data_IF_347895769534
#
_entry.id   IF_347895769534
#
_cell.length_a   1.000
_cell.length_b   1.000
_cell.length_c   1.000
_cell.angle_alpha   90.00
_cell.angle_beta   90.00
_cell.angle_gamma   90.00
#
_symmetry.space_group_name_H-M   'P 1'
#
loop_
_entity.id
_entity.type
_entity.pdbx_description
1 polymer ?
#
# COMPACT_ATOMS: atom_id res chain seq x y z
N UNK A 1 15.88 7.91 8.00
CA UNK A 1 15.60 9.05 6.39
C UNK A 1 16.56 9.15 5.31
N UNK A 2 18.16 8.69 5.77
CA UNK A 2 19.08 8.86 4.84
C UNK A 2 18.84 7.83 3.72
N UNK A 3 18.32 6.60 4.26
CA UNK A 3 18.66 5.70 3.39
C UNK A 3 16.97 5.93 2.14
N UNK A 4 15.80 6.71 2.59
CA UNK A 4 14.80 6.67 1.86
C UNK A 4 15.05 7.88 1.03
N UNK A 5 15.98 9.03 1.11
CA UNK A 5 16.57 9.94 0.34
C UNK A 5 17.74 9.65 -0.92
N UNK A 6 18.52 8.52 0.18
CA UNK A 6 19.04 7.75 -1.29
C UNK A 6 18.48 6.80 -2.41
N UNK A 7 17.34 6.54 -1.59
CA UNK A 7 16.26 5.83 -3.06
C UNK A 7 15.81 6.58 -3.74
N UNK A 8 15.76 7.26 -3.10
CA UNK A 8 14.76 8.60 -3.92
C UNK A 8 15.82 9.40 -5.22
N UNK A 9 16.82 9.18 -4.27
CA UNK A 9 18.15 9.98 -5.60
C UNK A 9 18.61 9.09 -6.69
N UNK A 10 19.07 7.63 -6.35
CA UNK A 10 19.00 6.64 -6.92
C UNK A 10 18.16 6.28 -8.24
N UNK A 11 16.88 6.36 -7.61
CA UNK A 11 15.27 6.09 -8.84
C UNK A 11 15.77 6.97 -9.60
N UNK A 12 15.59 8.42 -9.13
CA UNK A 12 16.37 9.67 -10.24
C UNK A 12 16.67 9.54 -11.41
N UNK A 13 17.88 8.91 -10.71
CA UNK A 13 19.30 8.80 -11.86
C UNK A 13 18.80 7.72 -12.81
N UNK A 14 18.53 6.43 -11.84
CA UNK A 14 17.85 5.44 -12.96
C UNK A 14 17.35 5.57 -14.07
N UNK A 15 16.30 6.78 -14.01
CA UNK A 15 15.02 7.12 -14.58
C UNK A 15 15.35 8.01 -15.69
N UNK A 16 16.15 8.74 -15.38
CA UNK A 16 16.72 9.64 -16.30
C UNK A 16 18.12 8.79 -17.52
N UNK A 17 18.34 8.12 -17.24
CA UNK A 17 19.23 6.90 -17.66
C UNK A 17 18.29 6.10 -18.37
N UNK A 18 17.07 5.79 -18.24
CA UNK A 18 16.62 4.61 -18.69
C UNK A 18 17.07 3.43 -18.24
N UNK A 19 17.33 2.97 -16.87
CA UNK A 19 18.22 1.80 -16.71
C UNK A 19 17.01 1.28 -15.82
N UNK A 20 15.86 -0.02 -16.13
CA UNK A 20 15.45 -0.79 -14.59
C UNK A 20 15.78 -0.76 -13.71
N UNK A 21 15.01 -0.69 -13.03
CA UNK A 21 14.59 -1.10 -11.10
C UNK A 21 14.79 -2.44 -10.83
N UNK A 22 15.61 -3.03 -10.25
CA UNK A 22 15.17 -4.31 -9.24
C UNK A 22 15.34 -3.97 -7.86
N UNK A 23 13.97 -4.39 -7.17
CA UNK A 23 13.66 -4.34 -5.88
C UNK A 23 13.61 -5.58 -5.11
N UNK A 24 14.97 -5.30 -3.95
CA UNK A 24 15.20 -6.76 -3.59
C UNK A 24 14.37 -6.16 -1.93
N UNK A 25 13.03 -7.02 -1.50
CA UNK A 25 12.27 -6.29 -0.58
C UNK A 25 13.16 -7.52 0.50
N UNK A 26 13.79 -7.05 1.93
CA UNK A 26 13.47 -7.89 3.35
C UNK A 26 13.79 -6.56 4.27
N UNK A 27 12.67 -6.30 4.49
CA UNK A 27 11.77 -5.19 5.22
C UNK A 27 11.09 -5.26 6.47
N UNK A 28 11.37 -4.75 7.33
CA UNK A 28 10.09 -5.16 8.82
C UNK A 28 9.59 -3.55 9.04
N UNK A 29 9.87 -2.71 8.34
CA UNK A 29 8.88 -1.59 8.14
C UNK A 29 9.89 -0.45 8.34
N UNK A 30 9.44 0.78 9.21
CA UNK A 30 10.25 2.06 9.21
C UNK A 30 10.75 2.29 11.05
N UNK A 31 11.38 2.71 11.40
CA UNK A 31 11.93 2.67 12.03
C UNK A 31 10.81 3.53 13.33
N UNK A 32 10.46 3.43 14.12
CA UNK A 32 9.80 4.10 15.22
C UNK A 32 10.15 4.78 16.54
N UNK A 33 10.14 5.72 16.75
CA UNK A 33 9.94 6.86 17.83
C UNK A 33 9.77 8.22 17.76
N UNK A 34 9.60 9.13 18.80
CA UNK A 34 9.46 10.06 18.99
C UNK A 34 10.54 11.08 17.95
N UNK A 35 11.99 10.70 18.38
CA UNK A 35 13.11 11.74 17.46
C UNK A 35 12.94 11.27 15.66
N UNK A 36 12.99 10.15 15.34
CA UNK A 36 12.21 8.94 14.18
C UNK A 36 10.86 10.12 13.59
N UNK A 37 10.07 10.18 13.73
CA UNK A 37 8.96 11.50 13.76
C UNK A 37 9.29 12.67 13.89
N UNK A 38 10.33 13.32 15.00
CA UNK A 38 10.68 14.74 14.78
C UNK A 38 11.47 15.03 13.53
N UNK A 39 12.32 13.75 13.01
CA UNK A 39 13.24 13.89 12.14
C UNK A 39 12.56 14.08 10.51
N UNK A 40 11.49 13.74 11.14
CA UNK A 40 10.37 13.47 9.38
C UNK A 40 10.62 12.51 8.13
N UNK A 41 10.88 11.51 9.38
CA UNK A 41 10.36 10.11 8.75
C UNK A 41 9.72 9.66 7.79
N UNK A 42 8.13 9.87 8.26
CA UNK A 42 7.07 10.52 7.13
C UNK A 42 7.46 11.00 5.55
N UNK A 43 8.25 12.43 5.86
CA UNK A 43 8.38 12.83 4.82
C UNK A 43 9.10 11.93 3.99
N UNK A 44 10.06 11.72 4.54
CA UNK A 44 11.18 10.97 3.64
C UNK A 44 10.60 9.72 3.02
N UNK A 45 9.98 8.81 3.71
CA UNK A 45 9.06 7.98 3.00
C UNK A 45 8.34 7.99 2.55
N UNK A 46 7.28 9.23 2.17
CA UNK A 46 6.55 9.77 1.58
C UNK A 46 7.18 10.07 0.10
N UNK A 47 8.36 10.37 0.13
CA UNK A 47 9.40 11.13 -0.73
C UNK A 47 9.62 9.85 -1.69
N UNK A 48 10.01 8.45 -1.34
CA UNK A 48 10.28 7.67 -2.15
C UNK A 48 9.30 6.89 -2.88
N UNK A 49 7.79 7.10 -1.73
CA UNK A 49 6.29 6.45 -2.55
C UNK A 49 5.80 7.50 -3.40
N UNK A 50 6.38 8.99 -3.18
CA UNK A 50 6.06 9.98 -4.21
C UNK A 50 6.37 9.13 -6.34
N UNK A 51 7.78 8.64 -5.88
CA UNK A 51 7.87 8.55 -6.89
C UNK A 51 7.01 7.09 -7.68
N UNK A 52 5.44 7.02 -6.86
CA UNK A 52 5.10 5.47 -7.15
C UNK A 52 3.30 6.05 -7.51
N UNK A 53 3.06 5.71 -8.71
CA UNK A 53 1.44 5.56 -8.74
C UNK A 53 0.68 4.95 -8.03
N UNK A 54 -0.47 4.87 -7.33
CA UNK A 54 -1.03 4.50 -6.55
C UNK A 54 -2.06 3.90 -7.36
N UNK A 55 -2.45 2.94 -7.73
CA UNK A 55 -2.88 2.03 -9.08
C UNK A 55 -4.57 2.25 -9.26
N UNK A 56 -5.47 1.65 -9.69
CA UNK A 56 -6.96 1.68 -9.99
C UNK A 56 -7.47 0.88 -8.53
N UNK A 57 -6.90 0.04 -8.53
CA UNK A 57 -7.10 -0.56 -6.96
C UNK A 57 -7.61 0.21 -5.66
N UNK A 58 -6.86 1.13 -5.20
CA UNK A 58 -7.02 2.36 -4.27
C UNK A 58 -8.51 2.81 -4.83
N UNK A 59 -8.41 2.65 -6.10
CA UNK A 59 -10.19 3.44 -6.13
C UNK A 59 -11.05 2.74 -5.57
N UNK A 60 -10.57 1.35 -5.72
CA UNK A 60 -11.47 0.21 -6.17
C UNK A 60 -11.76 0.21 -4.08
N UNK A 61 -10.72 0.36 -3.44
CA UNK A 61 -10.87 -0.18 -2.13
C UNK A 61 -11.16 1.46 -1.30
N UNK A 62 -11.47 2.72 -2.24
CA UNK A 62 -11.87 3.53 -1.78
C UNK A 62 -13.32 3.46 -1.63
N UNK A 63 -13.78 3.26 -2.99
CA UNK A 63 -15.01 2.76 -3.35
C UNK A 63 -15.63 1.94 -2.79
N UNK A 64 -15.22 0.48 -2.11
CA UNK A 64 -15.71 -0.37 -1.23
C UNK A 64 -16.09 0.14 0.04
N UNK A 65 -14.87 1.00 0.73
CA UNK A 65 -14.98 1.64 2.37
C UNK A 65 -15.82 2.71 1.64
N UNK A 66 -16.35 3.51 0.40
CA UNK A 66 -17.38 4.30 0.61
C UNK A 66 -18.82 3.78 0.22
N UNK A 67 -18.80 2.33 -0.41
CA UNK A 67 -20.15 1.59 -1.02
C UNK A 67 -20.84 1.42 -0.13
N UNK A 68 -19.73 0.68 1.55
CA UNK A 68 -20.87 0.00 2.46
C UNK A 68 -21.93 1.18 2.92
N UNK A 69 -22.14 2.06 2.26
CA UNK A 69 -23.34 3.09 2.62
C UNK A 69 -24.44 2.87 1.43
N UNK A 70 -24.26 2.29 1.14
CA UNK A 70 -25.53 1.71 0.04
C UNK A 70 -25.76 0.38 -0.55
N UNK A 71 -26.24 -0.40 0.83
CA UNK A 71 -27.11 -1.24 0.91
C UNK A 71 -28.56 -1.14 0.79
N UNK A 72 -29.28 -1.07 -0.88
CA UNK A 72 -30.39 -1.15 -1.07
C UNK A 72 -30.70 -0.52 -2.60
N UNK A 73 -30.92 -1.81 -3.41
CA UNK A 73 -31.73 -1.81 -5.05
C UNK A 73 -31.14 -1.27 -6.05
N UNK A 74 -31.17 -2.36 -6.98
CA UNK A 74 -31.12 -1.78 -8.12
C UNK A 74 -32.17 -1.18 -9.04
N UNK A 75 -31.16 -0.29 -9.42
CA UNK A 75 -31.88 0.61 -10.91
C UNK A 75 -30.57 0.92 -11.13
N UNK A 76 -31.08 0.90 -12.83
CA UNK A 76 -30.37 0.99 -14.23
C UNK A 76 -30.40 2.59 -14.35
N UNK A 77 -29.89 3.74 -13.83
CA UNK A 77 -30.00 5.19 -14.34
C UNK A 77 -28.23 5.82 -13.75
N UNK A 78 -28.34 6.77 -15.20
CA UNK A 78 -26.68 7.63 -14.95
C UNK A 78 -26.84 8.39 -13.17
N UNK A 79 -25.47 8.13 -13.01
CA UNK A 79 -25.08 9.26 -11.85
C UNK A 79 -25.79 10.63 -11.69
N UNK A 80 -26.02 11.47 -12.96
CA UNK A 80 -26.14 12.66 -12.92
C UNK A 80 -27.74 12.74 -12.35
N UNK A 81 -28.96 11.84 -12.32
CA UNK A 81 -30.34 11.90 -12.49
C UNK A 81 -30.35 11.54 -11.19
N UNK A 82 -29.30 10.30 -10.70
CA UNK A 82 -29.31 10.25 -8.96
C UNK A 82 -29.32 11.59 -8.30
N UNK A 83 -28.37 12.10 -8.50
CA UNK A 83 -27.60 13.39 -8.28
C UNK A 83 -28.95 14.57 -8.29
N UNK A 84 -29.59 14.54 -8.80
CA UNK A 84 -30.81 15.89 -9.32
C UNK A 84 -31.57 15.06 -8.34
N UNK A 85 -31.87 13.97 -8.20
CA UNK A 85 -33.10 13.43 -7.44
C UNK A 85 -32.80 13.64 -5.88
N UNK A 86 -31.88 13.62 -5.45
CA UNK A 86 -31.59 13.72 -3.99
C UNK A 86 -31.79 14.95 -3.84
N UNK A 87 -30.89 16.11 -4.90
CA UNK A 87 -31.17 17.34 -4.50
C UNK A 87 -32.50 18.13 -4.36
N UNK A 88 -33.38 17.35 -4.93
CA UNK A 88 -34.40 17.40 -4.66
C UNK A 88 -35.84 17.35 -3.71
N UNK A 89 -34.98 16.09 -2.78
CA UNK A 89 -35.68 15.33 -1.70
C UNK A 89 -34.98 16.45 -0.21
N UNK A 90 -33.77 17.17 -0.37
CA UNK A 90 -33.28 18.00 0.71
C UNK A 90 -33.52 19.35 0.64
N UNK A 91 -34.36 20.17 1.04
CA UNK A 91 -34.47 21.49 1.36
C UNK A 91 -33.58 21.99 2.42
N UNK A 92 -32.06 21.79 1.61
CA UNK A 92 -31.04 22.72 2.19
C UNK A 92 -30.19 23.62 1.48
N UNK A 93 -30.16 25.12 2.01
CA UNK A 93 -29.73 26.40 1.22
C UNK A 93 -28.15 26.20 0.71
N UNK A 94 -28.36 26.85 0.14
CA UNK A 94 -27.28 26.54 -1.48
C UNK A 94 -25.98 26.98 -1.40
N UNK A 95 -25.29 27.07 0.10
CA UNK A 95 -23.92 27.11 0.10
C UNK A 95 -23.22 26.16 0.52
N UNK A 96 -23.56 25.36 1.87
CA UNK A 96 -22.81 24.15 2.39
C UNK A 96 -23.08 23.04 1.32
N UNK A 97 -24.10 22.93 0.21
CA UNK A 97 -23.57 21.72 -0.66
C UNK A 97 -22.77 21.87 -1.64
N UNK A 98 -22.41 23.37 -2.10
CA UNK A 98 -21.43 23.81 -2.82
C UNK A 98 -20.07 23.77 -2.43
N UNK A 99 -19.93 23.63 -1.09
CA UNK A 99 -18.61 23.90 -0.57
C UNK A 99 -18.15 22.34 -0.28
N UNK A 100 -19.30 21.76 -0.31
CA UNK A 100 -18.65 19.73 -0.07
C UNK A 100 -18.56 19.03 -1.84
N UNK A 101 -19.47 19.74 -2.48
CA UNK A 101 -18.91 19.38 -3.78
C UNK A 101 -17.41 19.31 -4.52
N UNK A 102 -17.47 20.95 -3.81
CA UNK A 102 -16.33 21.95 -4.50
C UNK A 102 -14.72 20.99 -3.57
N UNK A 103 -15.11 20.65 -2.73
CA UNK A 103 -14.14 19.83 -1.79
C UNK A 103 -13.94 18.48 -2.41
N UNK A 104 -14.90 17.68 -2.99
CA UNK A 104 -15.06 16.33 -3.20
C UNK A 104 -14.39 16.74 -4.62
N UNK A 105 -14.78 17.54 -5.87
CA UNK A 105 -13.97 17.62 -6.53
C UNK A 105 -12.35 18.38 -6.55
N UNK A 106 -12.16 18.69 -5.96
CA UNK A 106 -10.97 19.20 -5.26
C UNK A 106 -9.85 18.35 -5.03
N UNK A 107 -10.61 16.63 -3.68
CA UNK A 107 -9.66 15.79 -3.39
C UNK A 107 -9.73 15.01 -4.47
N UNK A 108 -11.05 14.80 -5.24
CA UNK A 108 -10.50 14.10 -6.52
C UNK A 108 -9.71 14.22 -7.82
N UNK A 109 -9.72 15.78 -7.96
CA UNK A 109 -8.09 16.20 -8.42
C UNK A 109 -7.68 15.97 -8.00
N UNK A 110 -7.02 15.87 -6.84
CA UNK A 110 -5.79 15.59 -5.91
C UNK A 110 -5.53 14.12 -6.46
N UNK A 111 -6.62 13.30 -6.49
CA UNK A 111 -6.45 12.02 -6.31
C UNK A 111 -6.71 11.54 -8.03
N UNK A 112 -6.66 12.48 -8.89
CA UNK A 112 -6.20 12.19 -10.29
C UNK A 112 -4.67 12.66 -10.69
N UNK A 113 -4.33 13.64 -10.17
CA UNK A 113 -2.91 14.13 -9.78
C UNK A 113 -2.15 13.00 -9.28
N UNK A 114 -2.38 12.53 -8.34
CA UNK A 114 -1.86 11.91 -7.91
C UNK A 114 -1.36 9.91 -8.95
N UNK A 115 -2.55 9.81 -9.66
CA UNK A 115 -2.47 9.29 -10.43
C UNK A 115 -1.58 9.10 -11.74
N UNK A 116 -1.30 10.26 -11.95
CA UNK A 116 -0.35 10.67 -12.98
C UNK A 116 1.53 10.70 -12.81
N UNK A 117 1.60 10.00 -11.75
CA UNK A 117 3.12 9.90 -11.18
C UNK A 117 3.02 9.28 -12.10
N UNK A 118 3.99 9.02 -13.14
CA UNK A 118 5.05 7.80 -13.75
C UNK A 118 5.87 7.78 -13.88
N UNK A 119 6.78 6.66 -13.16
CA UNK A 119 8.53 6.30 -13.30
C UNK A 119 8.07 5.50 -14.38
N UNK A 120 8.81 5.35 -15.52
CA UNK A 120 8.45 4.23 -16.65
C UNK A 120 9.22 3.91 -17.04
N UNK A 121 9.90 3.77 -16.13
CA UNK A 121 11.79 2.33 -16.33
C UNK A 121 11.14 1.04 -15.80
N UNK A 122 11.51 -0.08 -16.95
CA UNK A 122 10.80 -1.36 -16.10
C UNK A 122 11.04 -1.53 -14.75
N UNK A 123 10.43 -2.14 -13.75
CA UNK A 123 10.89 -2.63 -12.62
C UNK A 123 9.64 -4.10 -12.37
N UNK A 124 10.73 -4.24 -11.21
CA UNK A 124 10.93 -5.50 -11.00
C UNK A 124 11.07 -5.64 -9.77
N UNK A 125 9.93 -6.55 -8.61
CA UNK A 125 10.59 -7.02 -7.25
C UNK A 125 10.71 -8.30 -7.25
N UNK A 126 11.62 -8.48 -5.88
CA UNK A 126 11.62 -9.93 -5.52
C UNK A 126 11.51 -9.51 -4.16
N UNK A 127 10.60 -10.43 -3.29
CA UNK A 127 10.74 -10.36 -1.95
C UNK A 127 11.53 -11.58 -1.20
N UNK A 128 12.47 -11.65 -0.76
CA UNK A 128 13.42 -12.02 -0.02
C UNK A 128 13.36 -12.44 0.76
N UNK A 129 12.25 -11.92 1.93
CA UNK A 129 12.32 -11.95 3.22
C UNK A 129 10.89 -11.09 3.98
N UNK A 130 11.04 -10.41 4.95
CA UNK A 130 10.30 -9.48 5.08
C UNK A 130 9.23 -8.73 4.23
N UNK A 131 8.14 -8.53 3.68
CA UNK A 131 7.34 -7.37 3.27
C UNK A 131 6.37 -6.96 4.11
N UNK A 132 6.64 -5.83 5.25
CA UNK A 132 6.11 -4.98 6.30
C UNK A 132 5.48 -3.48 5.88
N UNK A 133 3.98 -3.65 6.34
CA UNK A 133 3.98 -1.98 6.21
C UNK A 133 4.14 -1.20 5.39
N UNK A 134 4.67 0.09 6.14
CA UNK A 134 4.97 0.87 5.04
C UNK A 134 6.11 1.09 4.26
N UNK A 135 7.23 -0.57 4.58
CA UNK A 135 8.11 -0.56 3.89
C UNK A 135 7.72 -1.31 2.42
N UNK A 136 6.41 -1.76 2.51
CA UNK A 136 6.36 -2.77 0.74
C UNK A 136 6.04 -1.39 0.25
N UNK A 137 5.42 -0.64 0.87
CA UNK A 137 5.23 0.66 -0.43
C UNK A 137 6.45 0.84 -0.64
N UNK A 138 7.17 1.49 0.20
CA UNK A 138 8.99 2.23 -0.19
C UNK A 138 9.58 1.38 -1.51
N UNK A 139 9.80 0.13 -1.19
CA UNK A 139 10.23 -0.77 -2.05
C UNK A 139 9.37 -1.58 -3.17
N UNK A 140 8.39 -0.76 -3.69
CA UNK A 140 7.77 -1.27 -4.94
C UNK A 140 7.16 -2.50 -4.97
N UNK A 141 6.13 -2.21 -3.62
CA UNK A 141 5.03 -3.53 -3.79
C UNK A 141 3.98 -3.95 -4.75
N UNK A 142 3.13 -4.67 -4.33
CA UNK A 142 2.01 -5.07 -5.54
C UNK A 142 1.04 -3.78 -5.94
N UNK A 143 0.88 -2.71 -5.24
CA UNK A 143 0.06 -1.54 -5.33
C UNK A 143 0.50 -0.59 -6.50
N UNK A 144 1.69 -0.73 -6.42
CA UNK A 144 2.66 0.43 -7.48
C UNK A 144 2.60 -0.56 -8.60
N UNK A 145 2.10 -2.20 -8.98
CA UNK A 145 2.12 -2.17 -10.22
C UNK A 145 4.09 -2.63 -10.97
N UNK A 146 4.86 -3.16 -10.16
CA UNK A 146 6.03 -3.50 -10.84
C UNK A 146 5.16 -4.68 -12.32
N UNK A 147 6.65 -4.74 -13.08
CA UNK A 147 5.73 -5.48 -14.15
C UNK A 147 5.93 -6.87 -13.92
N UNK A 148 6.84 -7.31 -12.91
CA UNK A 148 6.86 -8.33 -12.52
C UNK A 148 7.32 -8.56 -10.64
N UNK A 149 6.36 -9.33 -10.22
CA UNK A 149 6.60 -9.22 -8.47
C UNK A 149 6.79 -11.22 -8.25
N UNK A 150 7.67 -10.82 -7.56
CA UNK A 150 8.51 -12.37 -7.30
C UNK A 150 8.14 -12.96 -5.68
N UNK A 151 8.00 -13.87 -5.58
CA UNK A 151 8.38 -14.66 -3.99
C UNK A 151 8.87 -15.34 -3.64
N UNK A 152 10.00 -15.07 -2.63
CA UNK A 152 11.35 -16.70 -2.43
C UNK A 152 10.10 -17.01 -1.66
N UNK A 153 10.26 -18.93 -1.06
CA UNK A 153 9.75 -19.69 -0.60
C UNK A 153 9.78 -19.12 0.79
N UNK A 154 10.61 -18.23 1.78
CA UNK A 154 11.13 -17.73 3.17
C UNK A 154 10.48 -16.69 3.21
N UNK A 155 9.71 -16.36 2.26
CA UNK A 155 9.20 -14.43 2.46
C UNK A 155 7.78 -14.43 3.33
N UNK A 156 8.01 -13.34 3.82
CA UNK A 156 6.28 -13.03 4.70
C UNK A 156 5.95 -11.74 4.22
N UNK A 157 4.66 -11.61 3.72
CA UNK A 157 4.13 -10.36 3.57
C UNK A 157 2.88 -9.92 4.91
N UNK A 158 2.89 -8.79 5.53
CA UNK A 158 1.70 -8.56 6.10
C UNK A 158 1.57 -6.38 6.16
N UNK A 159 0.59 -6.75 7.19
CA UNK A 159 0.92 -5.31 7.41
C UNK A 159 1.63 -4.81 8.56
N UNK A 160 1.99 -5.80 9.12
CA UNK A 160 3.08 -6.27 10.59
C UNK A 160 3.41 -7.15 10.73
N UNK A 161 4.60 -7.08 11.54
CA UNK A 161 5.53 -8.53 11.56
C UNK A 161 4.16 -9.38 12.72
N UNK A 162 4.21 -10.69 13.11
CA UNK A 162 2.95 -11.29 13.71
C UNK A 162 2.91 -11.10 15.33
N UNK A 163 4.22 -11.12 15.83
CA UNK A 163 4.52 -10.69 17.07
C UNK A 163 4.42 -9.14 17.79
N UNK A 164 4.80 -8.39 17.07
CA UNK A 164 4.45 -7.26 16.93
C UNK A 164 2.67 -6.40 16.72
N UNK A 165 1.82 -7.16 16.42
CA UNK A 165 0.66 -7.27 16.06
C UNK A 165 -0.27 -7.58 17.30
N UNK A 166 0.25 -8.99 17.52
CA UNK A 166 -0.20 -9.75 18.86
C UNK A 166 -0.16 -9.16 19.99
N UNK A 167 1.63 -7.86 20.53
CA UNK A 167 1.54 -7.04 21.14
C UNK A 167 0.54 -5.84 21.42
N UNK A 168 0.20 -5.54 20.00
CA UNK A 168 -0.57 -4.04 19.94
C UNK A 168 -1.97 -4.29 20.53
N UNK A 169 -2.29 -5.58 19.67
CA UNK A 169 -4.04 -6.43 20.06
C UNK A 169 -4.42 -6.10 21.56
N UNK A 170 -3.00 -7.19 22.10
CA UNK A 170 -3.48 -7.66 23.55
C UNK A 170 -3.35 -5.90 24.33
N UNK A 171 -2.40 -4.88 23.66
CA UNK A 171 -2.94 -3.80 24.26
C UNK A 171 -3.90 -3.06 24.52
N UNK A 172 -4.95 -2.94 23.32
CA UNK A 172 -6.28 -2.56 23.04
C UNK A 172 -7.05 -3.66 24.05
N UNK A 173 -7.08 -4.69 24.03
CA UNK A 173 -7.97 -6.00 24.10
C UNK A 173 -7.84 -5.68 26.34
N UNK A 174 -6.85 -5.49 26.68
CA UNK A 174 -6.40 -5.44 27.89
C UNK A 174 -6.96 -3.92 28.15
N UNK A 175 -7.30 -3.16 27.50
CA UNK A 175 -7.62 -1.52 27.96
C UNK A 175 -8.96 -1.90 28.03
N UNK A 176 -9.60 -2.53 26.78
CA UNK A 176 -11.17 -3.01 26.76
C UNK A 176 -11.62 -3.45 27.78
N UNK A 177 -11.01 -4.78 27.74
CA UNK A 177 -11.47 -5.48 29.17
C UNK A 177 -11.39 -4.90 30.58
N UNK A 178 -10.41 -3.82 30.86
CA UNK A 178 -10.49 -3.26 31.76
C UNK A 178 -11.52 -1.95 32.44
N UNK A 179 -11.82 -1.77 30.94
CA UNK A 179 -13.01 -0.49 31.22
C UNK A 179 -14.73 -1.68 31.29
N UNK A 180 -14.56 -2.89 31.21
CA UNK A 180 -15.95 -3.79 31.64
C UNK A 180 -16.02 -4.16 32.99
N UNK A 181 -14.74 -4.10 33.03
CA UNK A 181 -14.38 -4.71 34.75
C UNK A 181 -13.82 -6.27 34.80
N UNK A 182 -13.70 -6.49 33.61
CA UNK A 182 -13.17 -8.22 33.19
C UNK A 182 -12.26 -8.61 33.39
N UNK A 183 -11.32 -9.21 34.42
CA UNK A 183 -9.76 -9.68 34.62
C UNK A 183 -9.63 -10.06 33.26
N UNK A 184 -8.66 -10.09 32.98
CA UNK A 184 -7.41 -10.85 32.42
C UNK A 184 -6.18 -10.98 32.35
N UNK A 185 -6.66 -12.59 32.59
CA UNK A 185 -5.46 -13.14 33.50
C UNK A 185 -3.76 -13.49 32.60
N UNK A 186 -2.80 -13.70 32.55
CA UNK A 186 -1.55 -13.84 31.71
C UNK A 186 -1.50 -14.95 30.49
N UNK A 187 -2.13 -16.05 31.35
CA UNK A 187 -2.31 -17.34 30.31
C UNK A 187 -3.56 -16.49 29.00
N UNK A 188 -4.01 -16.61 29.51
CA UNK A 188 -5.40 -15.80 28.72
C UNK A 188 -5.10 -14.83 27.55
N UNK A 189 -3.96 -13.68 28.70
CA UNK A 189 -3.15 -12.68 27.00
C UNK A 189 -2.10 -14.14 26.30
N UNK A 190 -1.43 -14.18 26.79
CA UNK A 190 -0.50 -15.02 26.07
C UNK A 190 -1.31 -16.00 24.82
N UNK A 191 -2.47 -16.86 25.57
CA UNK A 191 -2.97 -17.03 24.04
C UNK A 191 -3.80 -16.42 23.11
N UNK A 192 -3.49 -15.60 23.61
CA UNK A 192 -4.44 -14.66 22.57
C UNK A 192 -3.80 -13.78 21.61
N UNK A 193 -2.17 -13.65 22.21
CA UNK A 193 -1.11 -13.38 21.68
C UNK A 193 -0.79 -14.57 20.54
N UNK A 194 -0.48 -16.03 20.98
CA UNK A 194 -0.41 -16.79 20.15
C UNK A 194 -1.26 -16.80 19.11
N UNK A 195 -2.77 -16.95 19.12
CA UNK A 195 -3.79 -17.04 18.30
C UNK A 195 -3.49 -16.09 17.48
N UNK A 196 -3.14 -14.76 17.51
CA UNK A 196 -3.28 -13.52 16.56
C UNK A 196 -1.48 -13.72 15.76
N UNK A 197 -0.19 -14.14 16.83
CA UNK A 197 0.60 -14.50 15.74
C UNK A 197 0.40 -16.01 14.75
N UNK A 198 -0.18 -17.15 15.02
CA UNK A 198 -0.55 -18.16 14.20
C UNK A 198 -1.67 -17.01 12.81
N UNK A 199 -2.33 -16.77 13.13
CA UNK A 199 -3.22 -16.18 12.03
C UNK A 199 -2.04 -15.27 11.32
N UNK A 200 -1.60 -14.35 11.61
CA UNK A 200 -0.45 -13.55 10.90
C UNK A 200 0.59 -14.61 10.07
N UNK A 201 1.59 -15.44 10.52
CA UNK A 201 1.89 -16.29 10.16
C UNK A 201 1.17 -17.12 8.96
N UNK A 202 0.18 -17.64 8.67
CA UNK A 202 -0.54 -18.22 7.95
C UNK A 202 -0.93 -17.90 6.70
N UNK A 203 -1.53 -16.23 7.01
CA UNK A 203 -1.33 -15.60 6.35
C UNK A 203 -0.80 -14.46 5.47
N UNK A 204 0.20 -14.54 6.20
CA UNK A 204 1.50 -13.93 5.62
C UNK A 204 2.38 -15.28 5.09
N UNK A 205 2.16 -16.32 4.81
CA UNK A 205 3.17 -17.27 4.07
C UNK A 205 2.77 -17.00 2.39
N UNK A 206 4.01 -16.66 1.40
CA UNK A 206 3.78 -17.06 0.04
C UNK A 206 3.18 -17.78 -0.65
N UNK A 207 2.54 -18.78 -0.15
CA UNK A 207 1.55 -19.84 -0.57
C UNK A 207 0.37 -19.03 0.11
N UNK A 208 -0.08 -18.38 0.80
CA UNK A 208 -1.15 -17.63 0.87
C UNK A 208 -1.44 -16.32 0.09
N UNK A 209 -0.14 -15.24 -0.17
CA UNK A 209 0.14 -14.33 -1.50
C UNK A 209 -0.40 -14.93 -2.60
N UNK A 210 0.44 -15.97 -3.06
CA UNK A 210 0.33 -16.65 -4.88
C UNK A 210 -0.97 -17.02 -4.77
N UNK A 211 -1.65 -17.47 -3.72
CA UNK A 211 -2.83 -17.73 -4.21
C UNK A 211 -4.18 -16.46 -4.21
N UNK A 212 -3.48 -15.53 -3.88
CA UNK A 212 -4.46 -14.40 -4.48
C UNK A 212 -3.73 -13.37 -5.29
N UNK A 213 -2.53 -13.66 -5.94
CA UNK A 213 -2.20 -13.04 -7.35
C UNK A 213 -1.80 -11.46 -6.34
N UNK A 214 -1.05 -11.74 -5.17
CA UNK A 214 -0.03 -10.38 -4.45
C UNK A 214 0.89 -10.13 -4.92
N UNK A 215 1.61 -11.79 -5.62
CA UNK A 215 2.59 -11.74 -6.67
C UNK A 215 2.42 -12.66 -7.85
N UNK A 216 3.51 -13.06 -9.07
CA UNK A 216 2.86 -13.38 -9.91
C UNK A 216 3.81 -14.82 -10.01
N UNK A 217 4.32 -15.17 -9.03
CA UNK A 217 4.96 -16.68 -8.76
C UNK A 217 5.68 -16.43 -7.02
N UNK A 218 6.14 -17.64 -6.67
CA UNK A 218 7.05 -18.46 -5.75
C UNK A 218 8.39 -18.73 -6.90
N UNK A 219 9.11 -18.41 -6.87
CA UNK A 219 10.80 -19.08 -7.06
C UNK A 219 11.76 -19.29 -6.84
N UNK A 220 12.27 -20.39 -6.85
CA UNK A 220 13.67 -20.87 -6.32
C UNK A 220 14.78 -19.67 -5.76
N UNK A 221 15.37 -19.33 -4.90
CA UNK A 221 16.47 -18.53 -4.82
C UNK A 221 17.39 -18.82 -5.95
N UNK A 222 17.47 -19.74 -6.21
CA UNK A 222 19.11 -20.12 -6.86
C UNK A 222 18.27 -19.66 -8.29
N UNK A 223 17.00 -19.81 -9.07
CA UNK A 223 16.89 -19.13 -10.09
C UNK A 223 16.53 -17.81 -10.47
N UNK A 224 16.60 -16.94 -9.06
CA UNK A 224 16.30 -15.60 -9.50
C UNK A 224 16.94 -14.89 -10.46
N UNK A 225 18.29 -14.88 -10.59
CA UNK A 225 18.89 -14.14 -11.53
C UNK A 225 18.44 -14.76 -13.33
N UNK A 226 18.02 -15.66 -13.39
CA UNK A 226 17.81 -16.12 -14.44
C UNK A 226 16.31 -15.78 -14.63
N UNK A 227 15.61 -15.67 -13.77
CA UNK A 227 14.00 -15.35 -14.14
C UNK A 227 14.23 -14.07 -14.37
N UNK A 228 15.09 -13.09 -13.49
CA UNK A 228 15.29 -11.24 -13.76
C UNK A 228 15.66 -11.49 -15.00
N UNK A 229 16.62 -11.83 -15.77
CA UNK A 229 16.93 -11.68 -16.84
C UNK A 229 15.69 -11.90 -17.98
N UNK A 230 14.92 -12.89 -17.77
CA UNK A 230 13.86 -13.24 -18.42
C UNK A 230 12.62 -11.80 -18.73
N UNK A 231 12.33 -11.68 -17.38
CA UNK A 231 11.83 -10.18 -16.87
C UNK A 231 12.34 -8.75 -17.75
N UNK A 232 13.44 -8.84 -17.70
CA UNK A 232 14.28 -7.27 -18.42
C UNK A 232 13.68 -7.45 -19.73
N UNK A 233 14.47 -9.01 -20.15
CA UNK A 233 14.48 -9.53 -21.81
C UNK A 233 12.59 -9.11 -22.40
N UNK A 234 11.59 -9.04 -21.17
CA UNK A 234 10.58 -9.03 -21.95
C UNK A 234 10.17 -7.36 -21.51
N UNK A 235 10.36 -7.02 -21.04
CA UNK A 235 10.00 -5.60 -20.45
C UNK A 235 10.58 -4.62 -21.26
N UNK A 236 11.74 -4.45 -21.94
CA UNK A 236 12.44 -3.76 -23.12
C UNK A 236 12.02 -3.86 -24.37
N UNK A 237 10.95 -4.92 -24.39
CA UNK A 237 9.78 -4.74 -26.04
C UNK A 237 8.76 -3.60 -25.91
N UNK A 238 8.83 -2.78 -24.76
CA UNK A 238 8.64 -1.43 -24.56
C UNK A 238 9.46 0.00 -25.14
N UNK A 239 9.45 0.72 -25.65
CA UNK A 239 9.70 2.04 -25.79
C UNK A 239 10.19 2.84 -24.45
N UNK A 240 10.98 3.50 -24.58
CA UNK A 240 11.00 4.31 -23.24
C UNK A 240 10.60 5.48 -23.30
N UNK A 241 9.12 5.88 -22.13
CA UNK A 241 8.44 6.55 -21.87
C UNK A 241 9.42 7.82 -21.54
N UNK A 242 8.73 9.15 -20.94
CA UNK A 242 9.59 9.85 -20.41
C UNK A 242 8.44 10.25 -19.28
N UNK A 243 9.21 10.17 -17.69
CA UNK A 243 8.69 9.56 -16.51
C UNK A 243 8.32 11.77 -15.79
N UNK A 244 7.23 11.63 -15.63
CA UNK A 244 6.89 12.77 -14.81
C UNK A 244 6.31 12.60 -13.21
N UNK A 245 7.65 13.34 -12.36
CA UNK A 245 7.33 13.46 -11.04
C UNK A 245 5.87 14.06 -10.21
N UNK A 246 5.53 13.71 -9.53
CA UNK A 246 4.83 14.49 -8.40
C UNK A 246 5.20 15.38 -7.36
N UNK A 247 4.68 16.45 -6.66
CA UNK A 247 5.81 17.30 -6.23
C UNK A 247 6.31 16.86 -4.83
N UNK A 248 7.51 17.04 -4.59
CA UNK A 248 8.90 16.70 -3.60
C UNK A 248 8.02 17.30 -2.65
N UNK A 249 7.50 16.98 -1.29
CA UNK A 249 7.88 17.58 -0.08
C UNK A 249 9.41 17.35 0.82
N UNK A 250 9.82 18.39 0.36
CA UNK A 250 10.81 19.77 1.02
C UNK A 250 11.06 19.28 2.10
#
# INVERSE_FOLDING_TARGET
MESAQKGAHFIELCTQRNIPLIFLQNITGFMVGSKSEASGIAKAGAKMDLFWPLNSSWQSIIRTFCGTLSLHSNYPYSMIQFISTLLRSFKLSSFKVMISVLLLRNILKKLTFLANIWNQVPKITVVIGGSFGAGNYAMCGRAYSPNFMFFWPNARISVMGGPQAAGVLAQVERATKKKRGIQWTKEEEEKFKEEVVEAYDREGSPYYATSRLWDDGIIDPADTRRILSLCISATLNRGPEATKYGVFRM
#
